data_IF_827272613625
#
_entry.id   IF_827272613625
#
_cell.length_a   1.000
_cell.length_b   1.000
_cell.length_c   1.000
_cell.angle_alpha   90.00
_cell.angle_beta   90.00
_cell.angle_gamma   90.00
#
_symmetry.space_group_name_H-M   'P 1'
#
loop_
_entity.id
_entity.type
_entity.pdbx_description
1 polymer ?
#
# COMPACT_ATOMS: atom_id res chain seq x y z
N UNK A 1 28.26 -11.68 11.44
CA UNK A 1 27.24 -12.76 10.33
C UNK A 1 26.92 -14.17 10.39
N UNK A 2 25.68 -14.34 10.11
CA UNK A 2 24.65 -15.47 10.52
C UNK A 2 25.91 -16.69 9.72
N UNK A 3 26.35 -17.67 10.07
CA UNK A 3 26.74 -19.08 9.79
C UNK A 3 25.58 -20.24 9.66
N UNK A 4 24.78 -20.55 8.60
CA UNK A 4 24.26 -21.50 8.61
C UNK A 4 24.18 -23.08 9.08
N UNK A 5 23.81 -23.70 10.10
CA UNK A 5 24.46 -25.06 9.68
C UNK A 5 23.96 -26.06 8.48
N UNK A 6 23.54 -25.53 7.72
CA UNK A 6 23.19 -26.09 6.46
C UNK A 6 22.84 -25.16 5.58
N UNK A 7 22.97 -25.40 4.37
CA UNK A 7 23.13 -24.54 2.52
C UNK A 7 23.00 -25.31 1.85
N UNK A 8 22.89 -24.78 0.32
CA UNK A 8 22.22 -25.75 -0.65
C UNK A 8 23.89 -25.23 -0.99
N UNK A 9 23.78 -26.30 -2.02
CA UNK A 9 25.02 -26.36 -3.14
C UNK A 9 25.15 -25.71 -4.34
N UNK A 10 25.60 -24.88 -5.11
CA UNK A 10 25.52 -24.00 -6.26
C UNK A 10 25.94 -24.82 -7.56
N UNK A 11 24.76 -25.53 -8.38
CA UNK A 11 25.76 -25.81 -9.11
C UNK A 11 26.08 -25.15 -10.59
N UNK A 12 26.72 -25.25 -11.06
CA UNK A 12 27.40 -24.36 -12.59
C UNK A 12 26.99 -25.21 -13.49
N UNK A 13 26.79 -26.29 -13.61
CA UNK A 13 26.74 -27.16 -15.38
C UNK A 13 25.16 -26.25 -15.91
N UNK A 14 24.31 -25.78 -15.13
CA UNK A 14 23.05 -25.67 -15.59
C UNK A 14 22.16 -26.78 -15.90
N UNK A 15 21.33 -26.06 -16.94
CA UNK A 15 20.27 -27.49 -16.81
C UNK A 15 20.20 -27.83 -18.75
N UNK A 16 19.42 -28.91 -18.58
CA UNK A 16 19.67 -29.77 -20.04
C UNK A 16 18.17 -29.98 -20.40
N UNK A 17 17.82 -30.39 -21.65
CA UNK A 17 16.18 -30.80 -22.00
C UNK A 17 16.08 -32.08 -21.12
N UNK A 18 14.86 -32.06 -21.18
CA UNK A 18 14.50 -33.29 -20.30
C UNK A 18 14.97 -33.62 -18.47
N UNK A 19 16.00 -32.60 -18.05
CA UNK A 19 16.05 -32.21 -16.97
C UNK A 19 15.03 -32.34 -16.10
N UNK A 20 14.83 -32.49 -14.43
CA UNK A 20 13.90 -32.61 -13.66
C UNK A 20 14.10 -31.40 -12.71
N UNK A 21 13.23 -30.54 -12.62
CA UNK A 21 13.89 -29.11 -11.89
C UNK A 21 12.69 -28.93 -11.33
N UNK A 22 12.97 -28.10 -9.76
CA UNK A 22 12.15 -27.85 -8.94
C UNK A 22 12.05 -26.50 -7.95
N UNK A 23 11.32 -25.84 -8.04
CA UNK A 23 11.76 -24.49 -7.23
C UNK A 23 10.20 -24.80 -5.94
N UNK A 24 11.47 -24.39 -4.68
CA UNK A 24 10.56 -24.06 -3.39
C UNK A 24 10.34 -22.71 -2.80
N UNK A 25 9.73 -22.31 -2.73
CA UNK A 25 9.38 -21.35 -2.12
C UNK A 25 8.57 -20.38 -1.50
N UNK A 26 8.44 -19.17 -0.42
CA UNK A 26 7.41 -18.43 0.00
C UNK A 26 6.85 -17.80 -0.85
N UNK A 27 5.85 -18.00 -1.64
CA UNK A 27 5.63 -16.32 -2.20
C UNK A 27 4.27 -15.96 -1.65
N UNK A 28 4.22 -14.97 -1.60
CA UNK A 28 3.59 -13.69 -0.94
C UNK A 28 2.39 -13.33 -0.93
N UNK A 29 1.48 -13.20 -1.77
CA UNK A 29 -0.04 -12.89 -2.31
C UNK A 29 -0.36 -13.15 -3.53
N UNK A 30 -0.96 -13.93 -3.90
CA UNK A 30 -1.87 -13.75 -4.87
C UNK A 30 -3.62 -13.49 -4.65
N UNK A 31 -3.60 -13.12 -5.98
CA UNK A 31 -5.73 -12.71 -5.92
C UNK A 31 -6.23 -13.31 -6.89
N UNK A 32 -5.97 -14.53 -7.41
CA UNK A 32 -6.93 -15.24 -7.92
C UNK A 32 -8.33 -15.57 -8.16
N UNK A 33 -9.08 -14.67 -7.10
CA UNK A 33 -10.22 -14.71 -6.92
C UNK A 33 -11.12 -13.62 -7.01
N UNK A 34 -10.31 -12.42 -6.86
CA UNK A 34 -11.37 -11.42 -7.10
C UNK A 34 -12.57 -11.46 -8.31
N UNK A 35 -13.45 -10.59 -8.14
CA UNK A 35 -14.71 -10.21 -8.91
C UNK A 35 -14.21 -9.67 -10.26
N UNK A 36 -14.96 -9.73 -11.04
CA UNK A 36 -14.58 -8.82 -12.69
C UNK A 36 -14.19 -7.18 -12.15
N UNK A 37 -15.22 -6.78 -11.04
CA UNK A 37 -15.20 -5.33 -11.09
C UNK A 37 -14.15 -4.74 -10.16
N UNK A 38 -13.47 -5.81 -9.41
CA UNK A 38 -12.05 -5.26 -8.42
C UNK A 38 -10.85 -5.64 -10.04
N UNK A 39 -11.31 -6.36 -10.81
CA UNK A 39 -9.75 -6.82 -11.79
C UNK A 39 -9.89 -5.37 -12.57
N UNK A 40 -11.22 -4.99 -12.95
CA UNK A 40 -11.44 -3.83 -13.73
C UNK A 40 -10.76 -1.93 -13.22
N UNK A 41 -11.44 -2.24 -11.87
CA UNK A 41 -10.68 -1.32 -11.13
C UNK A 41 -9.05 -1.19 -10.79
N UNK A 42 -8.09 -2.54 -10.52
CA UNK A 42 -7.01 -2.44 -10.27
C UNK A 42 -6.23 -2.20 -11.94
N UNK A 43 -6.63 -2.42 -13.28
CA UNK A 43 -5.69 -2.50 -14.18
C UNK A 43 -6.13 -1.59 -15.21
N UNK A 44 -7.08 -0.75 -14.69
CA UNK A 44 -7.19 0.27 -15.60
C UNK A 44 -7.35 1.36 -14.67
N UNK A 45 -6.96 1.73 -13.81
CA UNK A 45 -6.87 2.70 -12.76
C UNK A 45 -5.57 2.60 -11.86
N UNK A 46 -5.77 1.64 -10.78
CA UNK A 46 -4.39 1.35 -9.61
C UNK A 46 -3.38 1.15 -10.04
N UNK A 47 -3.10 0.12 -10.77
CA UNK A 47 -1.53 0.23 -11.32
C UNK A 47 -1.38 0.83 -12.06
N UNK A 48 -1.75 1.26 -13.43
CA UNK A 48 -1.41 2.52 -14.44
C UNK A 48 -1.17 3.65 -13.06
N UNK A 49 -2.25 4.21 -12.48
CA UNK A 49 -1.66 5.56 -11.93
C UNK A 49 -1.01 5.28 -10.76
N UNK A 50 -0.28 3.87 -10.05
CA UNK A 50 0.33 3.62 -8.70
C UNK A 50 1.79 3.63 -9.47
N UNK A 51 2.15 2.74 -10.56
CA UNK A 51 2.71 3.11 -11.51
C UNK A 51 3.45 4.33 -11.77
N UNK A 52 3.04 5.47 -12.52
CA UNK A 52 3.15 6.35 -12.85
C UNK A 52 3.84 7.43 -11.55
N UNK A 53 3.16 7.34 -10.60
CA UNK A 53 3.52 7.96 -8.88
C UNK A 53 4.73 7.51 -8.59
N UNK A 54 5.23 6.29 -8.57
CA UNK A 54 6.55 5.95 -8.68
C UNK A 54 7.43 5.79 -9.61
N UNK A 55 7.03 6.24 -10.48
CA UNK A 55 7.83 6.77 -11.64
C UNK A 55 8.60 8.42 -11.71
N UNK A 56 7.57 8.55 -11.32
CA UNK A 56 7.51 10.03 -10.80
C UNK A 56 8.13 10.77 -9.40
N UNK A 57 8.30 9.66 -8.60
CA UNK A 57 9.07 10.04 -7.41
C UNK A 57 10.05 9.56 -7.77
N UNK A 58 10.95 8.38 -8.82
CA UNK A 58 11.71 7.97 -8.90
C UNK A 58 12.76 9.21 -9.35
N UNK A 59 12.25 10.47 -10.61
CA UNK A 59 13.04 11.13 -11.46
C UNK A 59 13.17 11.97 -10.51
N UNK A 60 12.07 12.47 -9.45
CA UNK A 60 12.01 14.27 -8.39
C UNK A 60 13.22 13.34 -7.82
N UNK A 61 13.71 12.18 -7.10
CA UNK A 61 14.11 11.72 -6.05
C UNK A 61 15.99 12.06 -6.57
N UNK A 62 15.74 11.70 -7.75
CA UNK A 62 17.45 11.52 -8.63
C UNK A 62 17.65 12.89 -9.09
N UNK A 63 16.52 13.76 -9.17
CA UNK A 63 16.91 15.11 -9.49
C UNK A 63 17.62 15.40 -8.37
N UNK A 64 16.75 15.50 -7.43
CA UNK A 64 16.82 16.24 -5.64
C UNK A 64 18.29 15.35 -5.24
N UNK A 65 18.49 14.35 -5.30
CA UNK A 65 19.42 13.34 -5.59
C UNK A 65 20.71 13.53 -6.24
N UNK A 66 22.34 13.97 -6.57
CA UNK A 66 22.56 13.47 -7.92
C UNK A 66 23.48 12.65 -7.04
N UNK A 67 23.69 11.59 -8.18
CA UNK A 67 24.78 10.41 -8.46
C UNK A 67 25.91 10.66 -7.48
N UNK A 68 26.25 10.06 -6.32
CA UNK A 68 27.54 10.07 -5.78
C UNK A 68 27.36 11.02 -4.53
N UNK A 69 26.38 11.93 -4.44
CA UNK A 69 25.91 12.44 -2.83
C UNK A 69 25.68 11.57 -1.32
N UNK A 70 25.45 11.76 -0.41
CA UNK A 70 25.35 11.52 0.64
C UNK A 70 23.42 11.13 0.41
N UNK A 71 22.44 11.83 -0.15
CA UNK A 71 21.54 12.07 -0.38
C UNK A 71 21.03 10.87 -1.29
N UNK A 72 21.70 10.62 -2.39
CA UNK A 72 21.29 9.62 -3.07
C UNK A 72 21.39 7.63 -2.42
N UNK A 73 22.76 8.04 -1.57
CA UNK A 73 22.87 7.02 -0.53
C UNK A 73 21.92 6.35 0.30
N UNK A 74 21.53 7.69 0.93
CA UNK A 74 20.00 7.66 2.04
C UNK A 74 19.13 6.99 1.08
N UNK A 75 19.17 7.39 -0.42
CA UNK A 75 17.82 6.77 -0.60
C UNK A 75 17.86 6.16 -1.77
N UNK A 76 19.13 4.83 -2.02
CA UNK A 76 18.97 3.50 -2.63
C UNK A 76 18.35 2.76 -2.40
N UNK A 77 17.93 2.53 -0.74
CA UNK A 77 17.05 1.37 -0.66
C UNK A 77 15.51 1.99 -1.24
N UNK A 78 15.02 3.26 -1.05
CA UNK A 78 13.79 3.58 -1.50
C UNK A 78 13.53 3.67 -3.27
N UNK A 79 14.53 4.05 -4.20
CA UNK A 79 14.89 3.74 -5.17
C UNK A 79 14.28 2.69 -6.05
N UNK A 80 15.14 1.53 -5.39
CA UNK A 80 15.04 0.37 -5.10
C UNK A 80 13.82 -0.47 -5.81
N UNK A 81 13.51 -0.07 -4.25
CA UNK A 81 11.86 -0.62 -4.08
C UNK A 81 10.85 0.13 -5.18
N UNK A 82 10.88 1.28 -5.66
CA UNK A 82 10.04 1.82 -6.29
C UNK A 82 10.50 1.45 -7.61
N UNK A 83 11.27 1.19 -8.08
CA UNK A 83 12.33 0.75 -9.44
C UNK A 83 11.12 -0.63 -9.21
N UNK A 84 11.10 -1.80 -8.17
CA UNK A 84 11.05 -3.08 -8.40
C UNK A 84 9.31 -2.86 -8.82
N UNK A 85 8.63 -2.12 -7.52
CA UNK A 85 6.85 -2.22 -8.17
C UNK A 85 7.03 -1.57 -9.28
N UNK A 86 6.79 -0.39 -9.84
CA UNK A 86 6.97 -0.28 -11.18
C UNK A 86 7.19 -1.13 -12.18
N UNK A 87 8.07 -1.58 -12.19
CA UNK A 87 8.50 -2.66 -12.99
C UNK A 87 7.52 -3.95 -12.66
N UNK A 88 6.70 -4.44 -11.62
CA UNK A 88 6.15 -5.24 -11.25
C UNK A 88 5.04 -4.90 -11.92
N UNK A 89 4.27 -3.40 -11.67
CA UNK A 89 3.15 -3.42 -12.36
C UNK A 89 3.18 -2.80 -13.95
N UNK A 90 4.11 -2.67 -14.42
CA UNK A 90 4.01 -2.36 -15.69
C UNK A 90 4.21 -4.27 -16.26
N UNK A 91 4.76 -4.84 -16.13
CA UNK A 91 4.36 -6.40 -16.60
C UNK A 91 3.08 -7.21 -16.57
N UNK A 92 2.57 -6.49 -15.10
CA UNK A 92 0.97 -6.84 -14.26
C UNK A 92 0.02 -6.43 -15.75
N UNK A 93 -0.03 -5.10 -16.07
CA UNK A 93 -0.38 -4.68 -17.02
C UNK A 93 -0.53 -4.50 -18.49
N UNK A 94 0.87 -5.05 -18.66
CA UNK A 94 1.26 -5.65 -20.06
C UNK A 94 0.64 -7.16 -20.52
N UNK A 95 1.05 -7.97 -19.22
CA UNK A 95 0.16 -9.63 -19.50
C UNK A 95 -1.57 -9.55 -19.50
N UNK A 96 -2.12 -8.31 -18.65
CA UNK A 96 -3.53 -8.29 -18.82
C UNK A 96 -3.87 -7.43 -20.32
N UNK A 97 -3.33 -6.58 -20.57
CA UNK A 97 -3.40 -6.01 -22.05
C UNK A 97 -3.56 -7.45 -23.16
N UNK A 98 -2.50 -8.10 -22.95
CA UNK A 98 -1.83 -9.75 -23.95
C UNK A 98 -3.41 -10.70 -23.34
N UNK A 99 -4.04 -10.68 -22.55
CA UNK A 99 -4.86 -11.73 -22.06
C UNK A 99 -6.16 -11.17 -21.79
N UNK A 100 -7.12 -11.88 -22.07
CA UNK A 100 -8.48 -12.27 -21.76
C UNK A 100 -9.50 -12.43 -20.36
N UNK A 101 -8.30 -11.31 -19.27
CA UNK A 101 -8.22 -11.93 -18.01
C UNK A 101 -10.03 -11.32 -17.14
N UNK A 102 -10.23 -10.03 -18.06
CA UNK A 102 -11.63 -9.66 -17.51
C UNK A 102 -12.80 -9.86 -18.40
N UNK A 103 -12.52 -10.85 -19.51
CA UNK A 103 -13.83 -11.33 -19.88
C UNK A 103 -14.00 -12.64 -19.41
N UNK A 104 -12.77 -13.49 -19.05
CA UNK A 104 -12.74 -14.67 -18.18
C UNK A 104 -13.77 -14.56 -16.92
N UNK A 105 -13.14 -13.61 -15.74
CA UNK A 105 -13.97 -13.35 -15.29
C UNK A 105 -15.76 -13.09 -15.16
N UNK A 106 -15.94 -12.13 -15.74
CA UNK A 106 -17.49 -11.61 -16.02
C UNK A 106 -17.85 -13.27 -16.93
N UNK A 107 -17.42 -13.67 -17.41
CA UNK A 107 -18.20 -15.04 -17.86
C UNK A 107 -18.40 -15.85 -17.13
N UNK A 108 -17.17 -16.33 -16.00
CA UNK A 108 -17.36 -16.93 -14.77
C UNK A 108 -18.42 -16.58 -13.75
N UNK A 109 -18.49 -15.24 -13.43
CA UNK A 109 -19.52 -14.74 -12.63
C UNK A 109 -21.16 -14.81 -13.34
N UNK A 110 -21.02 -14.65 -14.63
CA UNK A 110 -22.37 -14.68 -15.44
C UNK A 110 -22.63 -16.69 -15.14
N UNK A 111 -21.48 -17.31 -15.00
CA UNK A 111 -21.77 -19.06 -15.20
C UNK A 111 -22.32 -19.19 -13.56
N UNK A 112 -21.74 -18.59 -12.46
CA UNK A 112 -21.49 -18.55 -10.82
C UNK A 112 -23.20 -18.24 -10.65
N UNK A 113 -23.76 -17.32 -11.49
CA UNK A 113 -24.82 -16.77 -11.16
C UNK A 113 -26.01 -17.42 -11.79
N UNK A 114 -25.81 -18.15 -12.48
CA UNK A 114 -27.04 -19.03 -13.61
C UNK A 114 -26.90 -20.67 -12.73
N UNK A 115 -25.95 -20.78 -11.94
CA UNK A 115 -25.54 -22.11 -11.35
C UNK A 115 -26.49 -21.51 -9.95
N UNK A 116 -26.23 -20.77 -9.61
CA UNK A 116 -26.73 -20.33 -7.99
C UNK A 116 -28.38 -20.32 -8.18
N UNK A 117 -28.83 -19.55 -9.38
CA UNK A 117 -30.37 -19.29 -9.53
C UNK A 117 -30.89 -20.52 -9.68
N UNK A 118 -30.25 -21.58 -10.69
CA UNK A 118 -30.95 -23.11 -11.16
C UNK A 118 -31.25 -23.70 -9.75
N UNK A 119 -30.66 -23.56 -8.62
CA UNK A 119 -31.83 -24.44 -7.07
C UNK A 119 -31.97 -22.79 -6.10
N UNK A 120 -32.93 -23.56 -5.68
CA UNK A 120 -33.59 -22.65 -4.33
C UNK A 120 -32.87 -22.69 -3.20
N UNK A 121 -32.29 -23.70 -3.08
CA UNK A 121 -31.24 -24.11 -1.88
C UNK A 121 -30.10 -23.16 -1.89
N UNK A 122 -29.39 -22.89 -3.07
CA UNK A 122 -28.49 -21.71 -3.55
C UNK A 122 -28.52 -20.61 -3.52
N UNK A 123 -29.62 -20.22 -4.31
CA UNK A 123 -30.43 -19.11 -4.21
C UNK A 123 -30.72 -18.39 -3.04
N UNK A 124 -30.89 -18.97 -1.67
CA UNK A 124 -31.36 -18.40 -0.83
C UNK A 124 -29.88 -18.48 0.19
N UNK A 125 -28.87 -19.13 -0.04
CA UNK A 125 -27.65 -18.79 0.51
C UNK A 125 -26.47 -17.62 0.24
N UNK A 126 -26.82 -18.04 -1.19
CA UNK A 126 -25.64 -17.40 -2.51
C UNK A 126 -26.19 -15.99 -2.94
N UNK A 127 -27.27 -16.14 -3.16
CA UNK A 127 -27.84 -14.84 -4.26
C UNK A 127 -27.55 -13.48 -4.28
N UNK A 128 -27.08 -12.85 -2.90
CA UNK A 128 -26.40 -11.61 -2.75
C UNK A 128 -25.03 -11.41 -2.83
N UNK A 129 -24.32 -12.75 -3.10
CA UNK A 129 -23.12 -12.83 -2.59
C UNK A 129 -22.37 -11.79 -2.94
N UNK A 130 -22.15 -12.18 -4.61
CA UNK A 130 -21.74 -11.42 -5.47
C UNK A 130 -22.21 -9.53 -6.02
N UNK A 131 -23.48 -9.40 -5.64
CA UNK A 131 -23.89 -7.55 -5.35
C UNK A 131 -23.48 -7.31 -4.23
N UNK A 132 -23.42 -7.86 -3.01
CA UNK A 132 -22.82 -7.55 -1.62
C UNK A 132 -21.06 -6.67 -1.80
N UNK A 133 -20.48 -8.05 -2.58
CA UNK A 133 -19.06 -7.42 -2.89
C UNK A 133 -18.92 -7.01 -3.98
N UNK A 134 -19.74 -6.45 -4.85
CA UNK A 134 -19.64 -5.15 -6.24
C UNK A 134 -20.12 -3.85 -5.20
N UNK A 135 -21.06 -3.90 -4.56
CA UNK A 135 -21.20 -2.54 -3.51
C UNK A 135 -20.13 -2.42 -2.67
N UNK A 136 -19.81 -3.16 -1.96
CA UNK A 136 -18.43 -3.16 -1.70
C UNK A 136 -17.36 -2.26 -1.82
N UNK A 137 -16.92 -2.82 -3.27
CA UNK A 137 -15.91 -2.37 -4.20
C UNK A 137 -15.80 -1.27 -3.94
N UNK A 138 -17.58 -0.73 -5.04
CA UNK A 138 -18.05 0.10 -5.25
C UNK A 138 -17.48 1.60 -4.33
N UNK A 139 -17.78 0.92 -2.81
CA UNK A 139 -17.36 2.44 -1.82
C UNK A 139 -15.77 2.38 -1.77
N UNK A 140 -15.68 0.96 -1.80
CA UNK A 140 -13.68 1.17 -1.83
C UNK A 140 -12.75 2.13 -2.69
N UNK A 141 -13.68 2.28 -4.17
CA UNK A 141 -13.38 2.70 -4.78
C UNK A 141 -13.79 4.65 -4.63
N UNK A 142 -14.56 5.00 -4.20
CA UNK A 142 -14.43 5.96 -3.74
C UNK A 142 -13.61 7.14 -2.92
N UNK A 143 -12.97 8.13 -3.86
CA UNK A 143 -11.76 8.91 -3.15
C UNK A 143 -10.43 8.04 -3.45
N UNK A 144 -10.78 7.04 -4.14
CA UNK A 144 -9.06 6.58 -4.61
C UNK A 144 -8.18 7.35 -4.78
N UNK A 145 -8.69 8.36 -5.64
CA UNK A 145 -7.18 9.44 -6.15
C UNK A 145 -7.01 10.15 -5.19
N UNK A 146 -7.83 10.79 -4.58
CA UNK A 146 -7.40 11.61 -3.16
C UNK A 146 -6.25 10.52 -2.16
N UNK A 147 -6.95 9.48 -2.15
CA UNK A 147 -6.17 8.49 -0.97
C UNK A 147 -4.84 8.35 -1.52
N UNK A 148 -5.20 7.47 -2.63
CA UNK A 148 -3.56 7.12 -3.11
C UNK A 148 -2.66 8.27 -2.90
N UNK A 149 -3.02 9.55 -3.56
CA UNK A 149 -2.37 10.73 -3.20
C UNK A 149 -1.64 11.12 -1.96
N UNK A 150 -2.43 11.13 -0.97
CA UNK A 150 -2.28 11.33 0.23
C UNK A 150 -1.54 10.27 0.73
N UNK A 151 -1.40 8.57 0.07
CA UNK A 151 -0.65 7.74 0.93
C UNK A 151 1.28 8.30 -0.13
N UNK A 152 0.75 8.80 -1.20
CA UNK A 152 2.88 8.87 -1.92
C UNK A 152 3.10 10.35 -0.53
N UNK A 153 2.22 11.25 -0.85
CA UNK A 153 2.27 12.48 0.09
C UNK A 153 2.83 12.03 1.53
N UNK A 154 1.95 11.03 1.96
CA UNK A 154 2.35 10.72 3.46
C UNK A 154 3.79 9.88 3.77
N UNK A 155 4.18 9.92 2.82
CA UNK A 155 5.19 9.13 2.61
C UNK A 155 6.91 9.56 3.78
N UNK A 156 6.28 11.42 3.14
CA UNK A 156 7.49 12.25 3.74
C UNK A 156 7.55 11.84 5.26
N UNK A 157 8.91 11.53 5.42
CA UNK A 157 9.53 11.16 6.13
C UNK A 157 9.57 11.98 8.21
N UNK A 158 9.16 13.31 7.32
CA UNK A 158 8.83 13.86 9.34
C UNK A 158 7.29 13.77 9.16
N UNK A 159 6.63 13.96 8.20
CA UNK A 159 5.45 13.90 8.51
C UNK A 159 4.70 12.47 9.03
N UNK A 160 5.47 11.49 8.63
CA UNK A 160 5.14 10.18 8.88
C UNK A 160 5.71 9.74 10.44
N UNK A 161 7.02 10.33 10.81
CA UNK A 161 6.94 10.72 12.06
C UNK A 161 6.23 11.27 12.89
N UNK A 162 6.06 12.58 12.52
CA UNK A 162 4.49 13.23 13.54
C UNK A 162 3.71 12.75 14.05
N UNK A 163 2.89 12.01 12.70
CA UNK A 163 2.18 11.69 12.58
C UNK A 163 2.17 10.12 13.94
N UNK A 164 3.30 9.33 13.40
CA UNK A 164 3.26 8.18 14.35
C UNK A 164 3.39 8.38 15.59
N UNK A 165 4.00 9.42 16.05
CA UNK A 165 4.55 10.17 17.63
C UNK A 165 3.14 10.56 18.07
N UNK A 166 2.43 10.91 17.41
CA UNK A 166 1.22 12.23 17.70
C UNK A 166 0.06 10.45 17.86
N UNK A 167 0.11 10.16 17.20
CA UNK A 167 -0.36 8.45 17.57
C UNK A 167 -0.19 7.65 19.04
N UNK A 168 0.96 7.56 18.93
CA UNK A 168 1.49 6.91 20.06
C UNK A 168 1.15 7.49 21.47
N UNK A 169 1.14 8.71 21.04
CA UNK A 169 0.89 9.37 22.62
C UNK A 169 -0.54 9.49 22.76
N UNK A 170 -1.52 9.30 21.72
CA UNK A 170 -2.93 9.18 21.72
C UNK A 170 -3.44 8.14 22.38
N UNK A 171 -2.32 6.78 21.61
CA UNK A 171 -2.77 5.24 22.34
C UNK A 171 -2.45 4.88 24.05
N UNK A 172 -1.20 5.81 24.34
CA UNK A 172 -0.79 5.92 25.56
C UNK A 172 -2.04 6.35 26.83
N UNK A 173 -3.36 6.82 26.17
CA UNK A 173 -3.86 7.49 26.98
C UNK A 173 -5.03 6.09 26.89
N UNK A 174 -4.85 5.07 26.53
CA UNK A 174 -5.96 3.81 26.72
C UNK A 174 -4.58 2.81 27.45
N UNK A 175 -5.74 2.01 27.93
CA UNK A 175 -4.93 0.64 28.42
C UNK A 175 -4.53 0.10 27.41
N UNK A 176 -3.09 -1.09 27.92
CA UNK A 176 -2.34 -1.60 26.90
C UNK A 176 -3.07 -2.62 25.76
N UNK A 177 -4.00 -3.29 26.56
CA UNK A 177 -4.77 -4.29 25.68
C UNK A 177 -5.77 -3.73 24.54
N UNK A 178 -5.79 -2.14 25.07
CA UNK A 178 -7.02 -2.10 24.30
C UNK A 178 -6.05 -0.69 23.16
N UNK A 179 -4.82 -0.71 22.84
CA UNK A 179 -4.12 0.27 21.96
C UNK A 179 -4.42 -0.61 20.58
N UNK A 180 -4.10 0.32 19.78
CA UNK A 180 -3.81 -0.53 18.12
C UNK A 180 -2.63 -1.29 18.24
N UNK A 181 -2.45 -2.48 17.40
CA UNK A 181 -1.20 -3.17 17.52
C UNK A 181 -0.14 -2.30 16.55
N UNK A 182 1.09 -2.48 16.79
CA UNK A 182 2.12 -1.16 17.09
C UNK A 182 2.20 -0.10 17.36
N UNK A 183 1.28 -0.02 18.69
CA UNK A 183 1.39 1.15 19.71
C UNK A 183 1.43 0.50 21.56
N UNK A 184 1.50 -0.81 21.30
CA UNK A 184 1.55 -2.23 22.58
C UNK A 184 2.76 -1.68 23.36
N UNK A 185 3.02 -1.92 24.27
CA UNK A 185 4.42 -2.23 24.95
C UNK A 185 4.68 -2.74 24.59
N UNK A 186 4.87 -4.52 23.73
CA UNK A 186 5.63 -5.29 23.20
C UNK A 186 5.89 -4.76 21.90
N UNK A 187 5.14 -3.79 21.12
CA UNK A 187 5.81 -2.76 20.08
C UNK A 187 6.65 -2.04 19.96
N UNK A 188 7.12 -1.36 21.09
CA UNK A 188 7.99 -0.16 21.47
C UNK A 188 9.24 -0.29 21.12
N UNK A 189 10.02 -1.73 21.18
CA UNK A 189 11.46 -1.95 20.56
C UNK A 189 11.38 -1.74 19.12
N UNK A 190 10.23 -1.99 18.64
CA UNK A 190 10.12 -2.42 16.82
C UNK A 190 9.95 -0.42 16.87
N UNK A 191 8.92 -0.21 17.34
CA UNK A 191 8.40 1.13 16.81
C UNK A 191 10.34 2.27 16.86
N UNK A 192 10.99 2.01 18.27
CA UNK A 192 12.20 2.67 18.46
C UNK A 192 12.80 2.68 17.12
N UNK A 193 13.28 1.32 17.22
CA UNK A 193 14.04 1.05 15.75
C UNK A 193 13.48 2.00 14.49
N UNK A 194 12.34 1.72 14.45
CA UNK A 194 11.69 2.43 13.13
C UNK A 194 12.14 3.57 12.83
N UNK A 195 11.99 4.46 13.96
CA UNK A 195 12.15 6.25 14.53
C UNK A 195 13.94 6.08 14.00
N UNK A 196 14.35 5.40 14.63
CA UNK A 196 16.29 5.00 14.75
C UNK A 196 16.65 5.10 12.98
N UNK A 197 15.83 4.40 12.55
CA UNK A 197 15.86 4.41 10.89
C UNK A 197 16.06 5.53 10.54
N UNK A 198 14.97 6.16 10.63
CA UNK A 198 14.78 7.52 9.71
C UNK A 198 15.84 8.31 9.46
N UNK A 199 17.06 8.64 10.16
CA UNK A 199 18.23 9.07 10.20
C UNK A 199 18.65 8.63 8.50
N UNK A 200 18.87 8.10 8.59
CA UNK A 200 19.69 6.60 7.45
C UNK A 200 19.12 7.02 6.18
N UNK A 201 17.48 7.61 6.02
CA UNK A 201 16.49 7.38 5.22
C UNK A 201 15.92 8.58 4.45
N UNK A 202 16.71 9.86 5.60
CA UNK A 202 16.20 10.85 5.57
C UNK A 202 17.02 11.79 5.03
N UNK A 203 16.84 12.97 3.57
CA UNK A 203 17.28 14.28 3.70
C UNK A 203 16.68 15.24 2.94
N UNK A 204 16.42 16.47 4.13
CA UNK A 204 15.13 17.34 4.07
C UNK A 204 14.76 17.64 2.49
N UNK A 205 15.91 18.04 1.73
CA UNK A 205 15.54 18.80 0.71
C UNK A 205 15.04 17.50 -0.55
N UNK A 206 15.47 16.33 -0.51
CA UNK A 206 14.58 15.37 -1.21
C UNK A 206 13.43 15.08 -0.95
N UNK A 207 12.94 14.91 0.62
CA UNK A 207 11.39 14.98 1.37
C UNK A 207 10.61 15.79 0.52
N UNK A 208 11.52 16.82 0.76
CA UNK A 208 10.76 18.40 0.40
C UNK A 208 9.93 18.52 -0.92
N UNK A 209 10.86 18.60 -1.59
CA UNK A 209 10.63 18.18 -3.40
C UNK A 209 9.98 16.77 -3.53
N UNK A 210 9.93 15.62 -3.02
CA UNK A 210 8.74 14.94 -3.48
C UNK A 210 7.48 15.36 -2.94
N UNK A 211 7.21 16.14 -1.89
CA UNK A 211 6.43 16.52 -1.10
C UNK A 211 5.74 17.85 -2.53
N UNK A 212 6.45 18.87 -2.41
CA UNK A 212 6.35 19.54 -3.31
C UNK A 212 5.68 19.49 -4.76
N UNK A 213 5.80 18.09 -5.15
CA UNK A 213 5.78 17.13 -6.43
C UNK A 213 4.55 16.93 -7.06
N UNK A 214 4.03 16.33 -5.57
CA UNK A 214 2.61 16.24 -5.51
C UNK A 214 1.49 16.82 -5.26
N UNK A 215 1.94 18.39 -4.47
CA UNK A 215 0.94 19.60 -4.15
C UNK A 215 0.08 19.83 -5.71
N UNK A 216 0.47 19.94 -6.82
CA UNK A 216 -0.01 20.33 -7.93
C UNK A 216 -1.57 19.37 -8.45
N UNK A 217 -1.08 18.08 -8.26
CA UNK A 217 -1.97 16.76 -8.24
C UNK A 217 -3.44 16.91 -6.94
N UNK A 218 -2.76 17.13 -5.98
CA UNK A 218 -3.33 17.30 -5.16
C UNK A 218 -4.76 18.46 -5.26
N UNK A 219 -4.12 19.68 -5.65
CA UNK A 219 -4.61 20.83 -5.85
C UNK A 219 -5.60 20.72 -7.02
N UNK A 220 -5.59 19.89 -7.79
CA UNK A 220 -6.56 19.88 -8.88
C UNK A 220 -7.56 18.39 -8.96
N UNK A 221 -7.53 18.61 -7.84
CA UNK A 221 -8.59 17.50 -7.13
C UNK A 221 -9.57 18.57 -7.29
N UNK A 222 -10.97 17.80 -7.24
CA UNK A 222 -12.14 18.44 -7.05
C UNK A 222 -12.11 18.63 -5.41
N UNK A 223 -12.49 20.33 -5.32
CA UNK A 223 -12.82 20.22 -3.56
C UNK A 223 -13.52 19.58 -2.59
N UNK A 224 -14.54 18.60 -3.07
CA UNK A 224 -15.31 18.53 -2.19
C UNK A 224 -14.41 16.91 -1.75
N UNK A 225 -13.54 16.51 -2.53
CA UNK A 225 -12.74 15.67 -2.24
C UNK A 225 -11.60 15.81 -1.57
N UNK A 226 -11.27 17.33 -1.39
CA UNK A 226 -10.05 17.94 -0.87
C UNK A 226 -9.99 17.44 0.73
N UNK A 227 -9.08 17.65 1.59
CA UNK A 227 -9.37 17.36 2.75
C UNK A 227 -8.85 19.20 3.71
N UNK A 228 -10.16 19.50 4.13
CA UNK A 228 -10.04 20.19 4.89
C UNK A 228 -9.14 20.83 5.90
N UNK A 229 -8.62 20.00 6.56
CA UNK A 229 -7.55 20.48 7.47
C UNK A 229 -6.21 20.15 6.47
N UNK A 230 -5.72 19.86 5.32
CA UNK A 230 -4.98 20.08 5.00
C UNK A 230 -4.40 21.02 4.24
N UNK A 231 -6.08 21.63 3.42
CA UNK A 231 -6.05 22.87 2.71
C UNK A 231 -5.66 24.03 3.70
N UNK A 232 -6.45 23.82 4.47
CA UNK A 232 -6.26 25.29 5.83
C UNK A 232 -4.08 25.69 6.19
N UNK A 233 -4.11 24.01 6.24
CA UNK A 233 -2.87 23.95 7.04
C UNK A 233 -1.78 24.53 5.60
N UNK A 234 -1.98 24.53 4.55
CA UNK A 234 -1.05 24.68 3.61
C UNK A 234 -1.66 26.30 2.87
N UNK A 235 -3.20 26.60 3.37
CA UNK A 235 -3.95 28.01 2.83
C UNK A 235 -3.74 27.61 1.30
N UNK A 236 -4.37 26.53 1.04
CA UNK A 236 -5.21 26.16 -0.24
C UNK A 236 -6.68 26.06 -0.29
N UNK A 237 -6.73 27.96 -0.49
CA UNK A 237 -8.26 28.20 -0.61
C UNK A 237 -8.04 28.63 -2.38
N UNK A 238 -9.39 29.24 -2.65
CA UNK A 238 -9.38 29.80 -3.72
C UNK A 238 -8.04 30.02 -4.93
N UNK A 239 -7.01 30.54 -4.37
CA UNK A 239 -5.86 31.46 -5.00
C UNK A 239 -4.25 30.41 -4.90
N UNK A 240 -4.29 29.04 -4.86
CA UNK A 240 -3.29 28.40 -5.03
C UNK A 240 -2.37 28.99 -5.57
N UNK A 241 -1.09 29.39 -4.62
CA UNK A 241 0.62 29.56 -4.73
C UNK A 241 1.48 28.68 -4.88
N UNK A 242 1.43 27.95 -5.88
CA UNK A 242 2.46 26.93 -6.22
C UNK A 242 4.31 27.52 -5.62
N UNK A 243 4.24 28.39 -5.54
CA UNK A 243 5.58 28.89 -4.91
C UNK A 243 5.81 29.45 -3.76
N UNK A 244 4.53 29.40 -3.39
CA UNK A 244 4.43 29.91 -1.73
C UNK A 244 4.45 28.82 -1.02
N UNK A 245 3.57 27.67 -1.45
CA UNK A 245 3.45 26.35 -0.77
C UNK A 245 5.06 25.94 -1.11
N UNK A 246 5.66 25.81 -2.03
CA UNK A 246 6.52 24.99 -1.75
C UNK A 246 8.20 25.78 -0.66
N UNK A 247 7.74 27.04 -0.76
CA UNK A 247 8.80 28.01 -0.19
C UNK A 247 8.04 27.49 1.26
N UNK A 248 6.94 27.06 1.70
CA UNK A 248 6.39 27.08 2.80
C UNK A 248 7.27 25.18 3.58
N UNK A 249 6.84 24.42 2.59
CA UNK A 249 7.57 23.24 2.80
C UNK A 249 8.90 22.77 3.09
N UNK A 250 9.43 23.91 1.64
CA UNK A 250 11.22 24.05 2.39
C UNK A 250 11.59 24.32 3.59
N UNK A 251 10.84 25.25 4.20
CA UNK A 251 10.95 26.05 5.58
C UNK A 251 10.66 25.05 6.42
N UNK A 252 9.51 24.53 6.11
CA UNK A 252 8.92 23.13 7.38
C UNK A 252 10.43 22.05 7.25
N UNK A 253 10.69 21.31 6.45
CA UNK A 253 12.24 21.04 6.65
C UNK A 253 13.40 21.34 7.03
N UNK A 254 13.77 22.86 7.13
CA UNK A 254 14.73 23.38 7.51
C UNK A 254 14.34 23.70 8.92
N UNK A 255 13.45 23.80 9.26
CA UNK A 255 12.90 23.82 10.66
C UNK A 255 13.10 23.24 12.10
N UNK A 256 12.39 21.63 11.15
CA UNK A 256 12.01 20.70 12.19
C UNK A 256 12.60 20.27 13.04
N UNK A 257 12.62 20.30 14.58
CA UNK A 257 13.32 19.25 14.95
C UNK A 257 13.37 17.70 15.12
N UNK A 258 12.21 17.45 14.44
CA UNK A 258 12.38 15.99 14.10
C UNK A 258 13.15 14.99 13.33
N UNK A 259 14.16 16.05 12.82
CA UNK A 259 14.89 15.56 11.51
C UNK A 259 16.60 14.93 12.56
N UNK A 260 16.26 15.58 14.03
CA UNK A 260 17.57 14.90 14.58
C UNK A 260 16.75 13.12 15.80
N UNK A 261 17.78 12.47 15.65
CA UNK A 261 17.44 11.36 15.88
C UNK A 261 16.87 11.30 17.55
N UNK A 262 17.54 12.47 18.17
CA UNK A 262 17.66 12.07 19.85
C UNK A 262 16.34 13.02 20.23
N UNK A 263 15.81 14.06 19.63
CA UNK A 263 14.55 14.87 19.87
C UNK A 263 13.38 13.63 19.33
N UNK A 264 13.56 13.56 18.13
CA UNK A 264 12.41 12.20 17.75
C UNK A 264 12.60 11.32 18.89
N UNK A 265 13.36 10.35 19.06
CA UNK A 265 13.03 9.62 20.13
C UNK A 265 12.90 9.95 21.41
N UNK A 266 12.97 11.52 21.77
CA UNK A 266 12.02 12.02 23.10
C UNK A 266 10.98 12.28 22.69
N UNK A 267 10.26 12.20 21.68
CA UNK A 267 9.00 12.70 21.38
C UNK A 267 8.10 11.18 21.82
N UNK A 268 8.89 9.94 21.59
CA UNK A 268 7.97 8.76 22.06
C UNK A 268 7.89 9.00 23.69
N UNK A 269 8.23 9.62 24.49
CA UNK A 269 7.64 10.25 26.00
C UNK A 269 7.16 10.64 26.13
N UNK A 270 6.52 11.95 24.98
CA UNK A 270 5.62 12.76 25.87
C UNK A 270 4.76 12.47 25.25
N UNK A 271 3.65 13.32 26.35
CA UNK A 271 2.01 13.27 26.39
C UNK A 271 1.54 14.01 25.09
N UNK A 272 0.55 13.49 24.93
CA UNK A 272 -0.62 14.23 23.91
C UNK A 272 -0.68 15.63 23.82
N UNK A 273 -0.96 16.36 24.99
CA UNK A 273 -0.67 17.79 25.77
C UNK A 273 0.46 18.29 24.83
N UNK A 274 1.79 18.05 24.66
CA UNK A 274 3.22 18.60 24.35
C UNK A 274 2.91 18.74 22.90
N UNK A 275 1.90 17.99 22.12
CA UNK A 275 2.13 17.90 20.77
C UNK A 275 0.83 18.90 20.35
N UNK A 276 0.46 19.48 21.13
CA UNK A 276 -0.61 20.57 21.13
C UNK A 276 -0.01 21.92 21.18
N UNK A 277 0.93 21.84 22.22
CA UNK A 277 2.09 22.89 22.15
C UNK A 277 3.05 23.01 20.98
N UNK A 278 3.29 21.79 20.66
CA UNK A 278 4.54 22.28 19.70
C UNK A 278 4.77 22.98 18.93
N UNK A 279 6.14 23.72 18.17
CA UNK A 279 5.99 24.26 17.25
C UNK A 279 6.56 24.07 16.21
N UNK A 280 6.45 22.68 15.96
CA UNK A 280 7.51 22.05 14.97
C UNK A 280 5.79 22.00 13.98
N UNK A 281 6.71 22.42 12.73
CA UNK A 281 5.91 22.42 11.24
C UNK A 281 5.52 21.04 11.23
N UNK A 282 5.52 19.62 11.15
CA UNK A 282 5.42 18.59 10.90
C UNK A 282 4.58 17.93 12.04
N UNK A 283 4.58 18.70 13.34
CA UNK A 283 3.63 17.95 14.72
C UNK A 283 2.41 18.98 14.16
N UNK A 284 2.54 19.98 14.11
CA UNK A 284 1.56 21.05 13.52
C UNK A 284 0.41 20.44 12.09
N UNK A 285 1.40 20.29 11.47
CA UNK A 285 0.69 19.46 10.26
C UNK A 285 -0.01 17.85 10.20
N UNK A 286 0.68 16.96 11.58
CA UNK A 286 0.18 15.93 11.76
C UNK A 286 -1.47 15.90 13.18
N UNK A 287 -1.14 16.88 14.02
CA UNK A 287 -2.44 17.74 14.95
C UNK A 287 -3.33 18.37 13.76
N UNK A 288 -3.27 19.10 12.86
CA UNK A 288 -4.47 19.50 12.29
C UNK A 288 -4.87 18.25 11.14
N UNK A 289 -4.07 17.02 10.61
CA UNK A 289 -5.07 15.86 9.91
C UNK A 289 -5.57 14.96 11.05
N UNK A 290 -5.16 14.90 12.18
CA UNK A 290 -5.57 13.69 13.31
C UNK A 290 -6.67 13.26 13.55
N UNK A 291 -7.44 13.67 13.59
CA UNK A 291 -9.36 13.87 13.83
C UNK A 291 -9.34 13.20 12.03
N UNK A 292 -9.27 13.76 10.64
CA UNK A 292 -9.34 13.38 9.92
C UNK A 292 -8.61 11.95 9.39
N UNK A 293 -7.50 11.83 9.84
CA UNK A 293 -6.75 10.65 10.04
C UNK A 293 -7.43 9.05 10.77
N UNK A 294 -7.96 9.85 11.55
CA UNK A 294 -8.84 8.74 12.56
C UNK A 294 -10.18 7.99 12.07
N UNK A 295 -11.04 9.23 11.43
CA UNK A 295 -12.38 9.07 10.74
C UNK A 295 -11.89 7.91 9.68
N UNK A 296 -10.94 8.49 8.96
CA UNK A 296 -10.35 7.41 7.86
C UNK A 296 -10.13 6.08 8.14
N UNK A 297 -9.06 6.27 8.88
CA UNK A 297 -9.22 4.78 9.69
C UNK A 297 -10.04 4.38 10.34
N UNK A 298 -11.30 4.38 10.56
CA UNK A 298 -12.63 3.73 11.00
C UNK A 298 -13.15 3.49 10.05
N UNK A 299 -13.34 4.26 9.10
CA UNK A 299 -13.90 4.07 8.08
C UNK A 299 -13.93 2.95 7.22
N UNK A 300 -12.16 3.13 6.75
CA UNK A 300 -11.74 2.22 6.29
C UNK A 300 -11.69 0.50 6.94
N UNK A 301 -11.72 0.47 8.41
CA UNK A 301 -11.95 -0.63 9.04
C UNK A 301 -13.26 -0.96 8.60
N UNK A 302 -14.12 -0.40 9.29
CA UNK A 302 -15.25 -0.79 9.20
C UNK A 302 -15.71 -1.50 7.69
N UNK A 303 -14.76 -1.20 6.53
CA UNK A 303 -15.02 -1.63 4.70
C UNK A 303 -14.26 -2.61 4.86
N UNK A 304 -13.06 -2.84 5.89
CA UNK A 304 -12.48 -3.85 5.38
C UNK A 304 -13.14 -5.24 6.56
N UNK A 305 -13.94 -5.15 7.72
CA UNK A 305 -14.60 -5.78 8.44
C UNK A 305 -15.55 -6.22 7.54
N UNK A 306 -16.78 -5.55 6.75
CA UNK A 306 -17.80 -5.67 5.86
C UNK A 306 -17.18 -7.08 4.39
N UNK A 307 -16.11 -6.44 3.71
CA UNK A 307 -15.12 -7.30 2.66
C UNK A 307 -14.80 -8.61 2.87
N UNK A 308 -14.25 -8.43 4.74
CA UNK A 308 -13.46 -10.01 5.23
C UNK A 308 -14.83 -10.44 5.65
N UNK A 309 -16.07 -10.31 5.92
CA UNK A 309 -17.14 -10.67 6.06
C UNK A 309 -17.80 -11.88 5.20
N UNK A 310 -18.13 -10.75 3.96
CA UNK A 310 -18.58 -11.17 2.57
C UNK A 310 -17.84 -12.21 2.23
N UNK A 311 -16.89 -12.09 1.94
CA UNK A 311 -15.66 -12.75 0.47
C UNK A 311 -15.59 -14.26 0.96
N UNK A 312 -16.07 -14.44 2.47
CA UNK A 312 -16.02 -16.33 2.71
C UNK A 312 -17.18 -16.87 1.85
N UNK A 313 -18.06 -15.86 2.40
CA UNK A 313 -19.89 -16.56 1.11
C UNK A 313 -19.93 -16.61 -0.02
N UNK A 314 -18.62 -15.96 -0.61
CA UNK A 314 -18.78 -15.86 -2.14
C UNK A 314 -17.71 -17.06 -2.63
N UNK A 315 -16.20 -16.94 -1.62
CA UNK A 315 -15.87 -18.39 -2.23
C UNK A 315 -15.71 -19.62 -1.30
N UNK A 316 -17.26 -20.00 -0.89
CA UNK A 316 -17.89 -20.88 -0.88
C UNK A 316 -18.64 -21.07 -2.16
N UNK A 317 -19.26 -20.18 -2.52
CA UNK A 317 -20.47 -20.57 -3.77
C UNK A 317 -19.40 -21.31 -4.43
N UNK A 318 -17.82 -20.33 -5.13
CA UNK A 318 -17.06 -20.36 -6.06
C UNK A 318 -16.40 -21.76 -5.97
N UNK A 319 -16.47 -22.43 -4.85
CA UNK A 319 -15.92 -23.48 -4.35
C UNK A 319 -16.98 -24.79 -5.01
N UNK A 320 -18.03 -24.67 -4.57
CA UNK A 320 -19.47 -25.45 -4.63
C UNK A 320 -19.62 -25.64 -6.20
N UNK A 321 -19.25 -24.38 -6.84
CA UNK A 321 -19.53 -24.25 -8.10
C UNK A 321 -18.51 -24.89 -8.86
N UNK A 322 -17.14 -25.12 -8.69
CA UNK A 322 -16.22 -25.73 -9.34
C UNK A 322 -16.15 -26.98 -9.07
N UNK A 323 -16.53 -27.62 -7.93
CA UNK A 323 -17.03 -28.80 -7.53
C UNK A 323 -17.97 -29.43 -8.38
N UNK A 324 -19.05 -29.01 -8.43
CA UNK A 324 -20.16 -29.02 -9.52
C UNK A 324 -20.04 -29.35 -10.57
N UNK A 325 -18.69 -28.63 -11.15
CA UNK A 325 -18.16 -29.52 -12.73
C UNK A 325 -16.74 -30.35 -12.61
N UNK A 326 -16.63 -31.36 -11.53
CA UNK A 326 -15.46 -31.98 -11.20
C UNK A 326 -14.17 -31.51 -10.97
N UNK A 327 -14.12 -29.98 -10.76
CA UNK A 327 -12.79 -29.12 -10.68
C UNK A 327 -12.33 -28.75 -9.18
N UNK A 328 -11.31 -28.71 -8.84
CA UNK A 328 -10.87 -28.05 -7.87
C UNK A 328 -10.01 -27.15 -8.10
N UNK A 329 -10.71 -25.88 -7.03
CA UNK A 329 -9.76 -25.03 -6.88
C UNK A 329 -8.36 -25.00 -5.64
N UNK A 330 -7.25 -24.08 -6.23
CA UNK A 330 -6.21 -24.11 -5.29
C UNK A 330 -6.33 -22.83 -4.44
N UNK A 331 -6.02 -22.75 -3.13
CA UNK A 331 -6.01 -21.45 -2.56
C UNK A 331 -4.69 -20.27 -2.82
N UNK A 332 -4.92 -19.44 -3.19
CA UNK A 332 -4.36 -18.42 -3.04
C UNK A 332 -3.10 -18.09 -2.44
N UNK A 333 -1.61 -17.84 -2.86
CA UNK A 333 -0.61 -17.79 -2.05
C UNK A 333 -0.87 -16.65 -0.98
N UNK A 334 -0.20 -17.23 0.46
CA UNK A 334 -0.43 -16.44 1.42
C UNK A 334 1.41 -16.44 2.75
N UNK A 335 2.26 -16.55 1.76
CA UNK A 335 3.64 -17.10 2.69
C UNK A 335 3.43 -18.19 2.90
N UNK A 336 3.00 -19.02 2.98
CA UNK A 336 3.16 -20.45 3.03
C UNK A 336 3.90 -21.10 2.12
N UNK A 337 4.72 -22.13 2.07
CA UNK A 337 5.52 -22.85 1.62
C UNK A 337 4.94 -23.66 0.23
N UNK A 338 5.22 -23.29 -1.31
CA UNK A 338 4.71 -24.02 -2.22
C UNK A 338 6.27 -24.16 -2.80
N UNK A 339 6.13 -25.47 -3.72
CA UNK A 339 6.61 -26.16 -4.82
C UNK A 339 6.22 -26.14 -5.98
N UNK A 340 6.79 -25.95 -6.59
CA UNK A 340 6.56 -26.44 -8.36
C UNK A 340 7.61 -27.72 -8.96
N UNK A 341 7.17 -28.31 -9.56
CA UNK A 341 8.23 -29.02 -10.65
C UNK A 341 7.59 -29.59 -12.19
N UNK A 342 8.70 -29.86 -12.96
CA UNK A 342 8.71 -30.24 -14.07
C UNK A 342 9.66 -30.23 -14.88
N UNK A 343 9.85 -30.67 -15.90
CA UNK A 343 10.94 -31.31 -16.87
C UNK A 343 11.02 -29.83 -17.83
N UNK A 344 12.61 -29.77 -17.79
CA UNK A 344 12.71 -28.56 -19.07
C UNK A 344 12.72 -29.32 -19.94
N UNK A 345 11.85 -28.05 -20.88
CA UNK A 345 11.34 -28.16 -22.15
C UNK A 345 11.42 -27.26 -23.36
N UNK A 346 12.03 -27.04 -24.33
CA UNK A 346 12.00 -26.33 -25.38
C UNK A 346 10.62 -25.94 -26.00
N UNK A 347 10.62 -24.84 -26.32
CA UNK A 347 9.13 -24.03 -27.19
C UNK A 347 9.71 -23.23 -27.90
N UNK A 348 8.65 -23.31 -29.12
CA UNK A 348 9.08 -21.79 -30.11
C UNK A 348 7.67 -20.60 -29.89
N UNK A 349 8.48 -19.68 -29.47
CA UNK A 349 7.36 -18.73 -29.24
C UNK A 349 6.69 -18.73 -29.99
N UNK A 350 5.47 -18.43 -30.74
CA UNK A 350 4.29 -17.93 -31.88
C UNK A 350 4.87 -16.56 -31.91
#
# INVERSE_FOLDING_TARGET
PFAPKSHLSVSAKGVADEDFVMVAGYPGRTNRYRIADEVAAMFAWSYPTAKRYREEMIRVIETAAPAGSEARIKYQSTLASLANYAKNYGSMIESYKRGDMLHKKRRLEIALRQWIDADPSRCQRCSSTIDTLQSLIARQQQHRQRDLLMAYMGRNSMLSSARRLLRLAHERRLPDSQREPGYQTRDMARFRDAMTRVSGRYHGSVDAEVLIHFMPEYVGLDPTERIVPFDGFFAIAEDFDADRVATQIRAMHATTQLADEQVRLAWMERPFGDFERSEDPFIQLALALFEHDLAKETKQNTLTGALQQARPAYMQALIAFYQSLGKTIYADANGSLRVSFGTVRGYAPK
#
